data_IF_194348975206
#
_entry.id   IF_194348975206
#
_cell.length_a   1.000
_cell.length_b   1.000
_cell.length_c   1.000
_cell.angle_alpha   90.00
_cell.angle_beta   90.00
_cell.angle_gamma   90.00
#
_symmetry.space_group_name_H-M   'P 1'
#
loop_
_entity.id
_entity.type
_entity.pdbx_description
1 polymer ?
#
# COMPACT_ATOMS: atom_id res chain seq x y z
N UNK A 1 20.06 -47.90 26.47
CA UNK A 1 19.50 -46.84 25.80
C UNK A 1 19.16 -45.24 26.00
N UNK A 2 19.70 -44.84 27.01
CA UNK A 2 20.11 -43.18 27.48
C UNK A 2 21.09 -42.36 26.43
N UNK A 3 22.41 -43.56 26.35
CA UNK A 3 23.65 -43.19 25.50
C UNK A 3 23.06 -42.78 24.13
N UNK A 4 22.61 -43.57 23.34
CA UNK A 4 22.43 -43.50 22.09
C UNK A 4 22.05 -42.59 21.77
N UNK A 5 21.06 -41.72 22.23
CA UNK A 5 19.91 -40.61 21.96
C UNK A 5 20.66 -38.94 22.39
N UNK A 6 22.01 -39.18 23.10
CA UNK A 6 23.05 -38.36 22.93
C UNK A 6 23.75 -37.76 22.44
N UNK A 7 24.21 -39.18 21.06
CA UNK A 7 25.27 -39.24 20.18
C UNK A 7 24.58 -38.81 18.52
N UNK A 8 23.21 -38.85 18.32
CA UNK A 8 22.41 -38.30 17.85
C UNK A 8 21.75 -36.75 17.94
N UNK A 9 21.85 -36.65 19.08
CA UNK A 9 21.85 -34.72 19.17
C UNK A 9 22.87 -33.82 18.69
N UNK A 10 24.07 -34.50 18.42
CA UNK A 10 25.70 -33.72 18.12
C UNK A 10 25.86 -33.97 16.87
N UNK A 11 25.08 -34.78 15.80
CA UNK A 11 25.02 -34.96 14.75
C UNK A 11 24.20 -33.68 13.69
N UNK A 12 23.89 -32.87 14.05
CA UNK A 12 23.00 -31.87 13.40
C UNK A 12 23.84 -30.61 13.38
N UNK A 13 24.86 -30.52 13.75
CA UNK A 13 25.66 -29.00 13.51
C UNK A 13 26.10 -29.27 11.99
N UNK A 14 24.86 -29.25 11.28
CA UNK A 14 25.28 -28.91 9.72
C UNK A 14 25.92 -27.53 9.61
N UNK A 15 27.35 -27.84 8.90
CA UNK A 15 27.97 -26.55 8.50
C UNK A 15 27.31 -25.62 7.70
N UNK A 16 26.55 -24.69 7.99
CA UNK A 16 26.20 -23.88 7.10
C UNK A 16 27.91 -22.86 7.17
N UNK A 17 28.02 -22.73 5.66
CA UNK A 17 29.10 -21.87 5.19
C UNK A 17 28.61 -20.65 4.85
N UNK A 18 28.83 -19.63 5.08
CA UNK A 18 28.43 -17.97 4.74
C UNK A 18 29.18 -18.20 2.95
N UNK A 19 28.29 -18.44 2.16
CA UNK A 19 28.94 -18.21 0.88
C UNK A 19 28.36 -16.32 0.42
N UNK A 20 29.93 -16.09 0.89
CA UNK A 20 29.72 -14.93 0.23
C UNK A 20 29.31 -14.46 -1.07
N UNK A 21 28.59 -13.50 -1.17
CA UNK A 21 28.30 -13.22 -2.60
C UNK A 21 29.30 -13.20 -3.90
N UNK A 22 29.73 -14.01 -4.60
CA UNK A 22 30.34 -13.68 -5.85
C UNK A 22 30.39 -12.41 -6.16
N UNK A 23 31.02 -11.38 -5.57
CA UNK A 23 31.98 -10.27 -6.24
C UNK A 23 32.21 -10.92 -7.35
N UNK A 24 32.12 -10.28 -8.56
CA UNK A 24 33.24 -10.63 -10.24
C UNK A 24 33.81 -9.54 -10.29
N UNK A 25 34.73 -9.47 -9.65
CA UNK A 25 36.14 -9.11 -9.48
C UNK A 25 36.62 -8.86 -11.05
N UNK A 26 36.02 -7.67 -11.32
CA UNK A 26 36.72 -7.40 -13.11
C UNK A 26 37.74 -7.51 -13.05
N UNK A 27 39.05 -8.30 -13.30
CA UNK A 27 40.04 -8.72 -13.18
C UNK A 27 41.09 -7.55 -14.12
N UNK A 28 40.12 -7.68 -15.37
CA UNK A 28 41.08 -6.51 -16.23
C UNK A 28 40.70 -5.59 -16.09
N UNK A 29 40.10 -4.74 -14.75
CA UNK A 29 40.07 -3.15 -14.45
C UNK A 29 41.33 -3.46 -13.40
N UNK A 30 41.00 -4.32 -12.31
CA UNK A 30 42.20 -4.20 -11.04
C UNK A 30 43.31 -4.56 -11.79
N UNK A 31 43.85 -5.22 -12.48
CA UNK A 31 44.88 -5.32 -13.18
C UNK A 31 45.47 -3.91 -14.36
N UNK A 32 44.77 -3.28 -14.64
CA UNK A 32 44.46 -2.09 -15.45
C UNK A 32 45.02 -0.98 -13.96
N UNK A 33 44.48 -0.97 -13.12
CA UNK A 33 44.77 -0.36 -12.06
C UNK A 33 45.80 -0.46 -11.43
N UNK A 34 46.07 -1.83 -11.28
CA UNK A 34 47.76 -1.75 -10.31
C UNK A 34 49.07 -1.64 -11.37
N UNK A 35 48.47 -1.83 -12.81
CA UNK A 35 49.78 -1.38 -13.84
C UNK A 35 49.59 0.62 -14.11
N UNK A 36 48.46 0.92 -14.02
CA UNK A 36 48.94 2.37 -13.69
C UNK A 36 49.27 2.46 -12.17
N UNK A 37 49.08 2.26 -11.02
CA UNK A 37 49.65 2.82 -9.84
C UNK A 37 50.97 2.05 -10.28
N UNK A 38 51.41 1.13 -10.59
CA UNK A 38 53.31 0.61 -10.60
C UNK A 38 54.21 1.64 -11.53
N UNK A 39 53.58 2.07 -12.73
CA UNK A 39 53.85 2.95 -13.18
C UNK A 39 54.52 4.31 -13.02
N UNK A 40 53.19 4.79 -11.76
CA UNK A 40 52.79 5.62 -11.41
C UNK A 40 53.99 5.92 -10.24
N UNK A 41 54.23 4.91 -9.25
CA UNK A 41 55.25 4.64 -8.46
C UNK A 41 56.38 4.88 -8.95
N UNK A 42 56.48 3.95 -10.14
CA UNK A 42 58.19 3.98 -10.85
C UNK A 42 58.57 5.52 -11.03
N UNK A 43 57.53 6.40 -11.69
CA UNK A 43 57.96 7.93 -11.96
C UNK A 43 57.49 8.60 -10.81
N UNK A 44 56.61 9.29 -10.21
CA UNK A 44 57.06 9.89 -8.77
C UNK A 44 56.69 8.76 -7.30
N UNK A 45 57.53 8.03 -7.24
CA UNK A 45 57.61 7.47 -6.06
C UNK A 45 58.83 7.68 -5.52
N UNK A 46 58.82 8.12 -4.03
CA UNK A 46 59.91 8.88 -3.61
C UNK A 46 60.74 7.88 -2.48
N UNK A 47 61.75 7.40 -2.49
CA UNK A 47 62.36 6.37 -1.55
C UNK A 47 62.02 7.07 -0.07
N UNK A 48 61.45 6.47 0.70
CA UNK A 48 61.12 6.42 1.92
C UNK A 48 61.35 5.66 2.93
N UNK A 49 62.00 5.84 4.27
CA UNK A 49 62.93 4.62 5.49
C UNK A 49 61.45 4.20 6.32
N UNK A 50 60.87 3.45 6.70
CA UNK A 50 60.23 3.12 7.76
C UNK A 50 61.05 2.32 8.93
N UNK A 51 61.11 2.60 10.03
CA UNK A 51 61.81 2.07 11.01
C UNK A 51 60.70 0.83 11.56
N UNK A 52 60.90 -0.13 11.70
CA UNK A 52 60.38 -1.39 12.09
C UNK A 52 60.41 -1.32 13.63
N UNK A 53 59.05 -2.05 14.40
CA UNK A 53 59.39 -2.66 15.29
C UNK A 53 60.83 -3.55 16.44
N UNK A 54 61.34 -3.99 15.52
CA UNK A 54 62.93 -4.75 15.86
C UNK A 54 63.79 -3.36 15.73
N UNK A 55 63.70 -2.39 15.48
CA UNK A 55 64.53 -1.32 15.39
C UNK A 55 65.71 -1.06 13.94
N UNK A 56 65.49 -2.18 13.50
CA UNK A 56 65.77 -2.25 11.73
C UNK A 56 65.12 -1.40 11.11
N UNK A 57 65.88 -0.83 10.07
CA UNK A 57 65.12 0.26 8.94
C UNK A 57 64.75 -0.22 7.58
N UNK A 58 63.84 -0.42 7.24
CA UNK A 58 63.56 -0.57 5.64
C UNK A 58 63.01 0.66 4.84
N UNK A 59 63.88 0.67 3.14
CA UNK A 59 63.72 1.21 2.62
C UNK A 59 62.68 0.62 1.91
N UNK A 60 61.49 1.65 1.55
CA UNK A 60 60.16 1.35 0.36
C UNK A 60 59.99 2.66 -0.29
N UNK A 61 59.07 2.35 -1.13
CA UNK A 61 59.28 3.48 -2.07
C UNK A 61 57.40 3.51 -1.29
N UNK A 62 57.49 5.17 -1.36
CA UNK A 62 56.23 5.77 -0.15
C UNK A 62 55.20 6.14 -1.70
N UNK A 63 54.05 5.49 -1.77
CA UNK A 63 53.04 5.73 -3.02
C UNK A 63 52.28 6.89 -2.62
N UNK A 64 52.04 7.86 -1.53
CA UNK A 64 51.34 8.88 -0.91
C UNK A 64 52.06 10.23 -1.57
N UNK A 65 52.73 10.08 -3.03
CA UNK A 65 52.34 11.48 -3.35
C UNK A 65 50.87 11.81 -3.90
N UNK A 66 50.50 13.55 -3.81
CA UNK A 66 49.21 14.15 -4.06
C UNK A 66 48.79 13.83 -5.52
N UNK A 67 50.45 13.84 -6.37
CA UNK A 67 49.77 13.47 -7.55
C UNK A 67 50.09 12.03 -8.08
N UNK A 68 49.93 11.05 -7.39
CA UNK A 68 49.41 9.78 -8.02
C UNK A 68 48.12 9.33 -7.45
N UNK A 69 47.93 9.84 -6.53
CA UNK A 69 46.47 9.85 -5.50
C UNK A 69 45.32 10.58 -6.70
N UNK A 70 46.05 11.42 -7.33
CA UNK A 70 44.77 12.03 -8.96
C UNK A 70 44.92 11.08 -9.83
N UNK A 71 45.69 10.10 -10.33
CA UNK A 71 45.65 9.30 -11.39
C UNK A 71 44.36 7.78 -10.92
N UNK A 72 43.47 8.25 -10.58
CA UNK A 72 41.98 7.62 -11.22
C UNK A 72 41.71 7.11 -12.96
N UNK A 73 41.76 6.16 -13.48
CA UNK A 73 41.94 5.87 -14.51
C UNK A 73 40.36 5.99 -15.23
N UNK A 74 40.01 7.89 -14.91
CA UNK A 74 39.02 8.09 -15.45
C UNK A 74 38.27 7.95 -17.24
N UNK A 75 38.05 7.16 -17.29
CA UNK A 75 37.76 6.90 -18.90
C UNK A 75 37.18 7.90 -19.32
N UNK A 76 36.56 9.08 -18.79
CA UNK A 76 36.04 9.69 -19.63
C UNK A 76 36.66 11.27 -18.90
N UNK A 77 36.86 12.16 -20.15
CA UNK A 77 36.95 13.65 -19.80
C UNK A 77 36.30 14.36 -20.44
N UNK A 78 36.03 15.72 -19.38
CA UNK A 78 35.11 16.58 -19.41
C UNK A 78 36.10 17.76 -20.06
N UNK A 79 35.44 18.64 -21.15
CA UNK A 79 35.86 19.49 -21.92
C UNK A 79 34.47 20.53 -21.11
N UNK A 80 35.21 21.45 -20.82
CA UNK A 80 34.88 22.71 -20.36
C UNK A 80 34.83 23.89 -21.25
N UNK A 81 33.84 25.08 -21.07
CA UNK A 81 34.28 26.24 -21.49
C UNK A 81 33.95 25.90 -23.54
N UNK A 82 33.12 25.38 -23.34
CA UNK A 82 32.84 25.08 -25.06
C UNK A 82 31.72 26.26 -25.48
N UNK A 83 31.90 26.73 -26.80
CA UNK A 83 31.23 27.85 -27.57
C UNK A 83 29.98 26.91 -27.75
N UNK A 84 28.83 27.27 -27.58
CA UNK A 84 27.44 27.34 -28.41
C UNK A 84 27.60 28.11 -29.68
N UNK A 85 27.26 27.32 -30.69
CA UNK A 85 27.29 27.25 -32.29
C UNK A 85 28.27 26.92 -32.86
N UNK A 86 29.51 26.22 -32.31
CA UNK A 86 30.64 26.47 -33.27
C UNK A 86 30.87 24.64 -33.11
N UNK A 87 31.64 23.94 -34.00
CA UNK A 87 31.76 22.72 -34.42
C UNK A 87 33.18 22.42 -33.91
N UNK A 88 33.09 21.46 -32.82
CA UNK A 88 34.68 21.34 -32.41
C UNK A 88 34.85 19.52 -32.71
N UNK A 89 36.13 19.30 -33.08
CA UNK A 89 36.50 17.99 -33.01
C UNK A 89 38.20 17.71 -32.29
N UNK A 90 37.37 16.43 -31.12
CA UNK A 90 38.32 16.43 -30.25
C UNK A 90 39.41 14.78 -30.77
N UNK A 91 40.47 15.39 -30.40
CA UNK A 91 41.88 14.57 -31.36
C UNK A 91 42.20 14.04 -29.18
N UNK A 92 42.65 12.51 -29.42
CA UNK A 92 42.74 11.64 -28.15
C UNK A 92 44.35 10.94 -28.65
N UNK A 93 44.92 11.27 -27.86
CA UNK A 93 46.34 10.11 -27.96
C UNK A 93 47.07 9.60 -26.99
N UNK A 94 47.26 8.26 -26.98
CA UNK A 94 47.70 7.93 -25.65
C UNK A 94 49.25 8.52 -25.04
N UNK A 95 49.53 8.90 -24.14
CA UNK A 95 51.19 9.21 -23.78
C UNK A 95 51.61 8.37 -22.51
N UNK A 96 52.45 7.97 -23.32
CA UNK A 96 53.75 7.23 -21.60
C UNK A 96 54.94 7.97 -21.35
N UNK A 97 55.70 7.29 -20.70
CA UNK A 97 56.80 7.97 -20.38
C UNK A 97 57.87 8.27 -21.38
N UNK A 98 57.99 7.53 -22.55
CA UNK A 98 58.72 7.76 -23.41
C UNK A 98 58.03 8.86 -24.72
N UNK A 99 57.29 9.07 -24.83
CA UNK A 99 56.41 9.98 -25.64
C UNK A 99 54.88 9.09 -26.20
N UNK A 100 54.60 9.53 -27.19
CA UNK A 100 53.32 9.28 -27.74
C UNK A 100 53.15 7.59 -27.89
N UNK A 101 52.06 6.62 -27.45
CA UNK A 101 51.81 5.47 -27.35
C UNK A 101 50.64 5.52 -28.57
N UNK A 102 50.69 4.87 -29.64
CA UNK A 102 49.91 4.57 -30.95
C UNK A 102 49.59 5.75 -31.58
N UNK A 103 48.27 5.61 -32.47
CA UNK A 103 48.08 6.61 -33.48
C UNK A 103 46.90 7.86 -32.40
N UNK A 104 46.76 8.55 -33.02
CA UNK A 104 45.93 9.73 -32.55
C UNK A 104 44.79 9.27 -32.98
N UNK A 105 43.32 8.95 -32.28
CA UNK A 105 42.25 8.76 -32.54
C UNK A 105 41.50 10.22 -32.61
N UNK A 106 40.47 10.50 -33.67
CA UNK A 106 39.84 11.79 -33.81
C UNK A 106 38.42 11.47 -33.88
N UNK A 107 37.61 12.43 -32.83
CA UNK A 107 35.79 12.17 -33.00
C UNK A 107 35.78 12.67 -34.50
N UNK A 108 34.09 12.85 -35.03
CA UNK A 108 33.70 13.60 -36.02
C UNK A 108 33.63 14.55 -35.30
N UNK A 109 33.24 15.71 -36.65
CA UNK A 109 33.13 17.11 -36.03
C UNK A 109 31.96 17.33 -35.25
N UNK A 110 31.42 17.89 -33.92
CA UNK A 110 30.50 17.80 -33.52
C UNK A 110 29.65 19.54 -33.24
N UNK A 111 29.03 19.81 -33.18
CA UNK A 111 28.15 21.32 -33.13
C UNK A 111 27.56 20.91 -31.56
N UNK A 112 28.02 22.19 -30.83
CA UNK A 112 27.60 22.40 -29.68
C UNK A 112 26.34 23.10 -29.77
N UNK A 113 25.30 22.50 -29.76
CA UNK A 113 23.58 23.09 -29.91
C UNK A 113 23.38 24.14 -29.66
N UNK A 114 23.73 25.85 -30.11
CA UNK A 114 23.16 27.02 -29.97
C UNK A 114 21.71 27.30 -29.34
N UNK A 115 20.38 26.38 -29.78
CA UNK A 115 19.03 26.49 -30.09
C UNK A 115 18.67 26.63 -29.00
N UNK A 116 18.37 27.47 -28.07
CA UNK A 116 17.63 27.77 -26.65
C UNK A 116 16.14 27.61 -26.57
N UNK A 117 16.12 26.51 -27.55
CA UNK A 117 14.70 25.62 -27.29
C UNK A 117 14.61 24.60 -26.26
N UNK A 118 14.65 24.87 -24.66
CA UNK A 118 14.51 23.87 -23.79
C UNK A 118 13.38 22.88 -24.08
N UNK A 119 14.45 21.57 -24.38
CA UNK A 119 13.28 20.63 -24.22
C UNK A 119 12.66 19.96 -23.12
N UNK A 120 11.31 20.27 -22.92
CA UNK A 120 11.15 18.82 -21.13
C UNK A 120 11.71 17.61 -21.67
N UNK A 121 11.36 17.27 -20.46
CA UNK A 121 11.32 16.04 -20.40
C UNK A 121 10.50 14.89 -21.18
N UNK A 122 11.18 14.32 -21.77
CA UNK A 122 10.72 13.49 -23.24
C UNK A 122 9.94 11.95 -22.34
N UNK A 123 9.05 11.39 -22.47
CA UNK A 123 8.20 10.04 -21.91
C UNK A 123 7.70 9.90 -20.96
N UNK A 124 7.47 8.83 -20.80
CA UNK A 124 6.70 8.77 -19.21
C UNK A 124 7.91 8.44 -18.36
N UNK A 125 7.06 9.44 -17.36
CA UNK A 125 7.92 9.21 -15.98
C UNK A 125 8.06 8.06 -15.03
N UNK A 126 8.73 7.30 -14.88
CA UNK A 126 8.82 5.70 -13.93
C UNK A 126 9.25 6.33 -13.10
N UNK A 127 8.21 5.92 -11.84
CA UNK A 127 9.10 6.26 -10.23
C UNK A 127 8.73 4.87 -9.62
N UNK A 128 10.15 4.33 -8.87
CA UNK A 128 10.24 3.37 -7.95
C UNK A 128 10.11 3.59 -6.73
N UNK A 129 9.14 3.50 -5.65
CA UNK A 129 9.47 3.53 -4.20
C UNK A 129 9.72 2.34 -4.13
N UNK A 130 10.64 2.68 -2.34
CA UNK A 130 11.71 2.36 -2.12
C UNK A 130 11.61 2.28 -0.45
N UNK A 131 12.47 1.70 0.52
CA UNK A 131 12.25 1.70 1.74
C UNK A 131 14.48 1.93 2.01
N UNK A 132 14.56 2.81 3.00
CA UNK A 132 15.88 2.78 3.33
C UNK A 132 16.25 2.85 4.89
N UNK A 133 17.15 2.14 5.38
CA UNK A 133 16.81 2.62 7.02
C UNK A 133 17.25 4.02 7.35
N UNK A 134 18.29 5.05 6.65
CA UNK A 134 19.00 5.79 6.88
C UNK A 134 17.97 6.84 6.13
N UNK A 135 17.51 6.60 5.05
CA UNK A 135 16.75 7.85 4.27
C UNK A 135 15.59 7.56 4.03
N UNK A 136 15.05 6.86 5.00
CA UNK A 136 13.37 6.22 5.48
C UNK A 136 12.34 5.84 3.82
N UNK A 137 11.71 6.44 3.86
CA UNK A 137 10.81 6.05 2.25
C UNK A 137 11.62 7.02 0.89
N UNK A 138 11.84 6.03 0.09
CA UNK A 138 12.29 6.99 -0.78
C UNK A 138 11.37 6.67 -1.78
N UNK A 139 11.46 7.53 -3.22
CA UNK A 139 11.08 7.64 -4.82
C UNK A 139 12.63 7.97 -5.62
N UNK A 140 12.58 6.48 -6.62
CA UNK A 140 13.56 7.06 -7.69
C UNK A 140 12.70 7.38 -8.68
N UNK A 141 12.89 8.77 -9.51
CA UNK A 141 12.24 9.18 -10.27
C UNK A 141 12.72 9.00 -11.44
N UNK A 142 12.94 7.93 -12.51
CA UNK A 142 13.45 7.94 -13.34
C UNK A 142 13.14 8.28 -15.15
N UNK A 143 13.83 8.69 -15.94
CA UNK A 143 12.97 8.87 -17.49
C UNK A 143 14.60 9.16 -18.81
N UNK A 144 13.69 8.50 -19.76
CA UNK A 144 14.73 8.69 -20.82
C UNK A 144 15.66 10.16 -21.13
N UNK A 145 16.86 9.69 -21.22
CA UNK A 145 17.61 11.44 -21.57
C UNK A 145 17.86 10.81 -22.43
N UNK A 146 19.07 11.84 -23.23
CA UNK A 146 19.85 12.34 -24.59
C UNK A 146 20.56 13.12 -23.91
N UNK A 147 22.03 13.01 -25.33
CA UNK A 147 23.24 14.02 -24.59
C UNK A 147 22.66 15.59 -25.24
N UNK A 148 21.59 16.02 -25.48
CA UNK A 148 20.90 16.76 -25.71
C UNK A 148 20.02 18.07 -24.69
N UNK A 149 19.84 16.93 -23.48
CA UNK A 149 18.49 17.34 -22.79
C UNK A 149 19.19 18.03 -22.08
N UNK A 150 18.56 19.26 -21.15
CA UNK A 150 19.26 20.09 -20.05
C UNK A 150 20.04 19.12 -19.17
N UNK A 151 20.93 19.70 -18.72
CA UNK A 151 21.37 19.17 -16.90
C UNK A 151 21.13 19.93 -15.95
N UNK A 152 20.14 21.21 -16.02
CA UNK A 152 19.16 21.70 -15.07
C UNK A 152 17.81 21.67 -15.29
N UNK A 153 17.22 21.33 -13.97
CA UNK A 153 15.74 20.82 -14.03
C UNK A 153 15.46 21.51 -12.54
N UNK A 154 14.20 21.69 -12.56
CA UNK A 154 13.25 22.20 -11.59
C UNK A 154 11.95 21.33 -11.53
N UNK A 155 12.53 21.04 -9.97
CA UNK A 155 11.63 19.56 -9.47
C UNK A 155 10.42 20.41 -8.45
N UNK A 156 9.29 19.76 -8.40
CA UNK A 156 8.18 20.21 -7.45
C UNK A 156 7.56 18.75 -7.42
N UNK A 157 7.45 18.76 -5.96
CA UNK A 157 6.89 17.61 -5.00
C UNK A 157 5.59 18.09 -4.42
N UNK A 158 4.47 17.81 -4.97
CA UNK A 158 3.75 18.17 -3.44
C UNK A 158 2.49 17.01 -3.20
N UNK A 159 2.09 17.06 -1.51
CA UNK A 159 1.20 16.16 -1.07
C UNK A 159 -0.05 17.38 -0.89
N UNK A 160 -0.98 16.71 -0.02
CA UNK A 160 -2.69 17.43 0.04
C UNK A 160 -2.06 19.09 1.54
N UNK A 161 -0.72 18.61 1.77
CA UNK A 161 -0.48 19.43 3.02
C UNK A 161 0.38 20.48 2.52
N UNK A 162 1.78 19.86 1.26
CA UNK A 162 2.65 21.03 1.43
C UNK A 162 2.96 20.92 0.01
N UNK A 163 4.07 21.74 -0.74
CA UNK A 163 4.72 21.57 -2.07
C UNK A 163 5.92 22.06 -1.64
N UNK A 164 6.86 21.32 -2.21
CA UNK A 164 8.19 21.78 -2.14
C UNK A 164 9.09 21.90 -3.78
N UNK A 165 9.66 22.82 -4.00
CA UNK A 165 10.21 23.19 -5.14
C UNK A 165 11.93 23.54 -5.23
N UNK A 166 12.66 22.75 -6.08
CA UNK A 166 14.01 22.65 -5.76
C UNK A 166 14.48 22.35 -7.25
N UNK A 167 15.54 22.99 -7.10
CA UNK A 167 16.67 23.09 -8.46
C UNK A 167 17.45 22.46 -7.99
N UNK A 168 17.91 21.60 -9.58
CA UNK A 168 18.97 20.25 -9.48
C UNK A 168 19.56 20.23 -10.80
N UNK A 169 20.93 19.98 -10.47
CA UNK A 169 21.59 19.71 -11.48
C UNK A 169 22.36 17.95 -11.46
N UNK A 170 21.45 17.83 -12.72
CA UNK A 170 22.36 16.68 -13.12
C UNK A 170 23.26 15.74 -13.69
N UNK A 171 24.37 15.22 -13.91
CA UNK A 171 25.03 14.84 -14.17
C UNK A 171 24.83 13.97 -15.67
N UNK A 172 25.36 13.05 -15.56
CA UNK A 172 24.45 11.83 -16.81
C UNK A 172 23.61 10.80 -15.98
N UNK A 173 23.47 10.56 -14.99
CA UNK A 173 22.46 10.26 -14.15
C UNK A 173 21.13 10.33 -14.99
N UNK A 174 20.24 9.08 -15.17
CA UNK A 174 18.94 9.12 -15.94
C UNK A 174 18.18 8.97 -14.84
N UNK A 175 18.39 9.26 -13.26
CA UNK A 175 17.51 9.16 -12.19
C UNK A 175 17.54 10.17 -11.13
N UNK A 176 16.76 10.20 -10.32
CA UNK A 176 16.83 11.31 -9.03
C UNK A 176 16.36 10.50 -7.86
N UNK A 177 16.72 10.32 -6.71
CA UNK A 177 16.33 9.77 -5.23
C UNK A 177 15.36 11.10 -4.89
N UNK A 178 14.63 10.98 -4.42
CA UNK A 178 13.75 11.41 -3.40
C UNK A 178 13.32 11.00 -2.08
N UNK A 179 14.28 11.52 -0.81
CA UNK A 179 14.45 10.69 0.24
C UNK A 179 13.34 11.55 0.98
N UNK A 180 13.24 10.74 2.15
CA UNK A 180 12.38 11.15 3.08
C UNK A 180 11.14 11.05 2.95
N UNK A 181 10.38 10.57 2.28
CA UNK A 181 8.81 10.86 2.07
C UNK A 181 8.15 10.05 3.06
N UNK A 182 6.97 10.92 3.38
CA UNK A 182 6.13 9.95 4.51
C UNK A 182 5.47 8.95 3.53
N UNK A 183 4.73 7.96 5.03
CA UNK A 183 3.86 6.88 4.26
C UNK A 183 2.60 6.69 4.07
N UNK A 184 2.25 5.93 2.70
CA UNK A 184 0.90 5.69 2.11
C UNK A 184 0.25 7.43 2.14
N UNK A 185 1.39 8.11 1.56
CA UNK A 185 0.95 9.34 1.26
C UNK A 185 0.60 10.11 -0.46
N UNK A 186 -0.49 10.10 -1.13
CA UNK A 186 -0.26 10.64 -2.21
C UNK A 186 0.53 11.86 -2.97
N UNK A 187 1.36 11.51 -3.56
CA UNK A 187 2.15 12.51 -4.08
C UNK A 187 2.17 13.12 -5.70
N UNK A 188 2.16 14.07 -5.89
CA UNK A 188 2.37 14.91 -7.38
C UNK A 188 3.84 15.48 -7.38
N UNK A 189 4.72 14.86 -8.61
CA UNK A 189 5.42 15.47 -9.13
C UNK A 189 5.63 16.08 -10.03
N UNK A 190 6.18 17.20 -10.25
CA UNK A 190 6.43 17.61 -11.93
C UNK A 190 7.47 18.35 -12.01
N UNK A 191 8.40 17.93 -13.03
CA UNK A 191 9.66 18.33 -13.40
C UNK A 191 9.87 18.85 -14.77
N UNK A 192 10.61 19.74 -14.47
CA UNK A 192 10.45 20.77 -16.17
C UNK A 192 12.22 21.05 -16.06
N UNK A 193 12.76 21.22 -17.73
CA UNK A 193 13.89 21.79 -17.70
C UNK A 193 14.47 23.23 -17.66
N UNK A 194 15.10 23.52 -17.26
CA UNK A 194 16.15 25.00 -16.91
C UNK A 194 17.06 25.16 -17.51
N UNK A 195 16.94 26.65 -18.51
CA UNK A 195 18.70 26.82 -18.95
C UNK A 195 19.80 27.07 -17.90
N UNK A 196 20.55 26.82 -18.59
CA UNK A 196 21.69 27.30 -17.57
C UNK A 196 21.61 28.78 -16.88
N UNK A 197 21.17 30.00 -17.65
CA UNK A 197 20.94 31.01 -17.22
C UNK A 197 19.76 31.17 -15.93
N UNK A 198 19.14 29.89 -16.32
CA UNK A 198 17.31 29.70 -15.45
C UNK A 198 16.66 30.80 -15.24
N UNK A 199 16.81 31.51 -16.99
CA UNK A 199 15.69 32.61 -17.52
C UNK A 199 14.92 31.55 -17.82
N UNK A 200 15.33 31.12 -18.70
CA UNK A 200 13.82 30.14 -19.28
C UNK A 200 13.56 28.43 -18.30
N UNK A 201 12.23 28.44 -18.82
CA UNK A 201 11.48 26.73 -17.77
C UNK A 201 10.85 26.44 -18.97
N UNK A 202 11.66 25.07 -19.07
CA UNK A 202 10.12 24.02 -20.28
C UNK A 202 8.83 24.18 -19.73
N UNK A 203 8.03 22.97 -20.67
CA UNK A 203 6.46 22.76 -20.00
C UNK A 203 7.21 21.90 -19.13
N UNK A 204 6.70 21.34 -17.85
CA UNK A 204 6.86 20.55 -16.87
C UNK A 204 6.04 19.91 -17.38
N UNK A 205 6.80 18.06 -16.93
CA UNK A 205 5.75 16.98 -17.24
C UNK A 205 5.41 16.72 -15.29
N UNK A 206 4.63 16.11 -15.07
CA UNK A 206 3.61 16.13 -14.21
C UNK A 206 3.55 14.62 -13.91
N UNK A 207 3.42 13.58 -13.06
CA UNK A 207 3.43 12.30 -12.49
C UNK A 207 2.69 12.04 -11.13
N UNK A 208 1.89 11.41 -11.29
CA UNK A 208 1.18 11.24 -9.61
C UNK A 208 1.51 9.74 -9.15
N UNK A 209 2.35 9.62 -7.70
CA UNK A 209 2.57 8.12 -7.33
C UNK A 209 2.11 8.09 -5.93
N UNK A 210 1.33 6.70 -5.29
CA UNK A 210 1.31 6.33 -4.19
C UNK A 210 2.80 6.28 -3.20
N UNK A 211 3.58 7.00 -2.21
CA UNK A 211 4.22 6.22 -1.22
C UNK A 211 4.32 4.98 -0.91
N UNK A 212 5.20 3.82 -0.31
CA UNK A 212 5.09 2.94 0.66
C UNK A 212 4.44 3.06 1.71
N UNK A 213 3.64 1.70 1.79
CA UNK A 213 2.78 2.25 3.69
C UNK A 213 4.00 1.14 4.10
N UNK A 214 3.39 1.73 5.89
CA UNK A 214 4.24 1.20 6.59
C UNK A 214 4.38 0.22 6.91
N UNK A 215 2.82 -0.78 6.86
CA UNK A 215 3.00 -1.93 7.25
C UNK A 215 3.61 -3.08 6.03
N UNK A 216 4.33 -2.60 5.05
CA UNK A 216 4.95 -2.57 4.00
C UNK A 216 6.08 -3.37 4.17
N UNK A 217 6.88 -2.23 5.56
CA UNK A 217 8.24 -2.04 5.83
C UNK A 217 8.29 -2.79 7.29
N UNK A 218 7.65 -2.46 7.83
CA UNK A 218 7.64 -2.73 9.78
C UNK A 218 6.62 -4.05 9.89
N UNK A 219 6.02 -4.20 9.23
CA UNK A 219 4.95 -5.29 9.44
C UNK A 219 3.40 -4.76 10.21
N UNK A 220 2.19 -5.27 9.99
CA UNK A 220 1.06 -5.39 10.78
C UNK A 220 1.42 -5.13 12.20
N UNK A 221 0.67 -3.95 13.04
CA UNK A 221 0.99 -3.78 14.20
C UNK A 221 2.25 -3.03 14.77
N UNK A 222 3.02 -2.93 14.16
CA UNK A 222 4.02 -2.24 14.56
C UNK A 222 3.97 -1.13 15.05
N UNK A 223 4.72 -0.40 16.96
CA UNK A 223 4.81 0.39 16.97
C UNK A 223 5.41 1.49 16.43
N UNK A 224 6.06 1.29 15.21
CA UNK A 224 6.81 2.13 14.42
C UNK A 224 5.76 2.73 13.33
N UNK A 225 4.42 1.97 13.13
CA UNK A 225 3.53 3.18 12.28
C UNK A 225 2.51 3.35 13.17
N UNK A 226 1.02 4.17 12.74
CA UNK A 226 0.34 4.34 12.94
C UNK A 226 -0.64 3.19 13.29
N UNK A 227 -1.12 3.61 14.42
CA UNK A 227 -2.83 2.25 14.34
C UNK A 227 -3.44 2.37 13.61
N UNK A 228 -3.02 0.73 12.59
CA UNK A 228 -4.74 0.82 11.89
C UNK A 228 -5.68 0.44 12.19
N UNK A 229 -6.78 1.07 11.59
CA UNK A 229 -8.58 0.50 12.01
C UNK A 229 -8.53 -0.88 11.70
N UNK A 230 -9.63 -1.55 12.42
CA UNK A 230 -10.57 -2.67 12.04
C UNK A 230 -11.00 -2.80 11.23
N UNK A 231 -10.81 -3.95 10.28
CA UNK A 231 -11.74 -4.20 8.90
C UNK A 231 -12.56 -4.92 8.75
N UNK A 232 -13.90 -5.03 8.08
CA UNK A 232 -15.25 -5.52 7.80
C UNK A 232 -16.02 -5.54 9.28
N UNK A 233 -16.07 -4.52 9.42
CA UNK A 233 -16.96 -4.10 10.52
C UNK A 233 -18.42 -4.76 10.41
N UNK A 234 -18.88 -5.73 10.33
CA UNK A 234 -19.88 -6.25 10.33
C UNK A 234 -21.25 -6.02 11.74
N UNK A 235 -22.47 -5.91 11.28
CA UNK A 235 -23.52 -5.97 12.41
C UNK A 235 -24.43 -6.64 12.67
N UNK A 236 -24.43 -7.59 13.21
CA UNK A 236 -25.72 -8.67 12.56
C UNK A 236 -27.00 -8.38 14.08
N UNK A 237 -28.31 -7.71 13.48
CA UNK A 237 -28.91 -7.30 14.98
C UNK A 237 -30.06 -8.80 15.11
N UNK A 238 -30.53 -9.61 15.65
CA UNK A 238 -31.17 -10.59 15.87
C UNK A 238 -32.59 -9.81 16.52
N UNK A 239 -33.58 -11.12 16.15
CA UNK A 239 -34.89 -10.47 16.52
C UNK A 239 -35.26 -9.88 18.28
N UNK A 240 -34.31 -10.19 19.17
CA UNK A 240 -34.12 -9.43 20.64
C UNK A 240 -33.64 -8.56 20.61
N UNK A 241 -33.56 -8.13 19.65
CA UNK A 241 -32.75 -6.33 20.10
C UNK A 241 -31.46 -6.54 19.76
N UNK A 242 -30.64 -7.81 20.19
CA UNK A 242 -29.12 -7.84 20.48
C UNK A 242 -28.23 -7.70 19.59
N UNK A 243 -27.98 -6.88 19.18
CA UNK A 243 -26.80 -7.13 18.02
C UNK A 243 -25.36 -7.46 18.28
N UNK A 244 -25.06 -8.67 17.33
CA UNK A 244 -23.43 -9.23 16.76
C UNK A 244 -22.60 -8.18 16.28
N UNK A 245 -21.61 -7.90 16.99
CA UNK A 245 -20.84 -6.65 16.17
C UNK A 245 -19.56 -7.48 16.19
N UNK A 246 -18.88 -7.51 14.53
CA UNK A 246 -17.95 -8.67 14.62
C UNK A 246 -16.87 -7.92 13.68
N UNK A 247 -15.68 -8.31 13.67
CA UNK A 247 -15.07 -7.44 12.64
C UNK A 247 -13.31 -8.37 12.56
N UNK A 248 -12.55 -8.08 11.76
CA UNK A 248 -11.09 -8.56 11.15
C UNK A 248 -10.04 -7.61 12.32
N UNK A 249 -9.18 -8.10 13.10
CA UNK A 249 -8.04 -7.31 13.75
C UNK A 249 -7.63 -6.87 12.33
N UNK A 250 -6.60 -5.32 12.97
CA UNK A 250 -5.73 -4.72 12.28
C UNK A 250 -4.80 -5.83 12.57
N UNK A 251 -4.02 -6.22 13.46
CA UNK A 251 -3.26 -6.79 13.90
C UNK A 251 -3.30 -7.98 14.70
N UNK A 252 -1.80 -8.81 15.14
CA UNK A 252 -1.57 -9.95 15.55
C UNK A 252 -2.66 -9.42 17.29
N UNK A 253 -3.38 -10.30 17.96
CA UNK A 253 -3.31 -10.33 19.48
C UNK A 253 -2.54 -9.67 20.22
N UNK A 254 -1.16 -10.00 20.10
CA UNK A 254 0.04 -9.73 20.58
C UNK A 254 -0.03 -8.11 20.70
N UNK A 255 -0.37 -7.44 19.56
CA UNK A 255 0.32 -5.71 19.29
C UNK A 255 -1.06 -5.57 19.66
N UNK A 256 -1.81 -5.82 20.12
CA UNK A 256 -3.58 -5.07 20.11
C UNK A 256 -3.67 -5.08 21.72
N UNK A 257 -3.61 -4.05 22.33
CA UNK A 257 -4.17 -3.58 23.97
C UNK A 257 -5.29 -4.39 24.33
N UNK A 258 -6.53 -3.72 23.83
CA UNK A 258 -7.90 -4.34 23.47
C UNK A 258 -8.55 -3.46 22.83
N UNK A 259 -10.09 -3.68 22.57
CA UNK A 259 -10.95 -2.98 22.06
C UNK A 259 -12.06 -2.93 22.50
N UNK A 260 -12.51 -1.17 22.14
CA UNK A 260 -13.85 -0.75 22.76
C UNK A 260 -14.33 -0.14 21.29
N UNK A 261 -15.75 -0.80 22.03
CA UNK A 261 -16.87 -0.64 21.06
C UNK A 261 -17.41 0.45 22.03
N UNK A 262 -18.28 1.69 21.14
CA UNK A 262 -18.47 2.54 21.57
C UNK A 262 -19.62 3.00 20.71
N UNK A 263 -21.05 3.09 21.03
CA UNK A 263 -22.42 2.91 20.60
C UNK A 263 -23.32 3.71 21.26
N UNK A 264 -24.09 4.19 20.12
CA UNK A 264 -25.31 5.28 20.53
C UNK A 264 -26.37 5.72 19.59
N UNK A 265 -27.65 6.07 19.64
CA UNK A 265 -28.13 5.82 19.07
C UNK A 265 -28.58 7.39 18.13
N UNK A 266 -29.11 7.63 17.31
CA UNK A 266 -29.00 9.40 16.39
C UNK A 266 -30.15 10.05 16.69
N UNK A 267 -31.55 9.02 16.55
CA UNK A 267 -32.77 9.49 16.70
C UNK A 267 -33.20 9.27 18.40
N UNK A 268 -33.69 10.26 18.54
CA UNK A 268 -34.20 11.05 19.76
C UNK A 268 -35.76 10.24 20.49
N UNK A 269 -36.65 9.65 19.35
CA UNK A 269 -37.81 9.06 19.22
C UNK A 269 -37.41 7.57 19.96
N UNK A 270 -38.56 6.84 20.65
CA UNK A 270 -39.22 5.69 20.86
C UNK A 270 -38.56 5.24 21.45
N UNK A 271 -37.87 5.58 22.36
CA UNK A 271 -37.26 4.77 23.64
C UNK A 271 -35.54 4.65 23.34
N UNK A 272 -35.29 5.70 21.79
CA UNK A 272 -33.71 4.98 21.03
C UNK A 272 -32.65 5.72 22.85
N UNK A 273 -32.14 5.00 22.81
CA UNK A 273 -30.43 5.55 24.04
C UNK A 273 -29.61 6.65 23.16
N UNK A 274 -29.43 7.80 23.19
CA UNK A 274 -28.74 8.92 22.86
C UNK A 274 -27.01 8.94 24.02
N UNK A 275 -27.31 8.41 25.04
CA UNK A 275 -25.88 8.17 25.55
C UNK A 275 -24.71 7.14 24.86
N UNK A 276 -23.72 7.39 24.71
CA UNK A 276 -22.71 6.67 24.57
C UNK A 276 -22.38 5.67 25.68
N UNK A 277 -22.60 4.47 24.96
CA UNK A 277 -22.31 3.00 26.01
C UNK A 277 -20.97 2.70 25.26
N UNK A 278 -20.25 2.02 26.50
CA UNK A 278 -19.02 1.49 25.75
C UNK A 278 -18.96 0.09 26.90
N UNK A 279 -17.92 -1.12 25.77
CA UNK A 279 -17.60 -1.96 25.83
C UNK A 279 -16.41 -2.47 25.88
N UNK A 280 -15.51 -2.62 26.40
CA UNK A 280 -14.63 -3.16 26.17
C UNK A 280 -14.45 -4.68 26.22
N UNK A 281 -13.38 -4.80 25.24
CA UNK A 281 -12.87 -6.14 24.46
C UNK A 281 -11.46 -6.74 24.32
N UNK A 282 -11.39 -8.02 24.85
CA UNK A 282 -10.11 -8.26 25.26
C UNK A 282 -9.21 -8.79 23.81
N UNK A 283 -7.94 -8.32 23.73
CA UNK A 283 -7.41 -8.08 21.98
C UNK A 283 -7.70 -9.92 21.38
N UNK A 284 -7.86 -10.95 21.87
CA UNK A 284 -7.65 -12.15 21.57
C UNK A 284 -9.26 -12.32 20.85
N UNK A 285 -10.44 -11.26 21.23
CA UNK A 285 -11.50 -11.49 20.70
C UNK A 285 -12.01 -10.54 19.58
N UNK A 286 -12.99 -10.71 18.14
CA UNK A 286 -12.92 -10.44 17.60
C UNK A 286 -14.64 -9.77 17.12
N UNK A 287 -14.91 -10.25 18.78
CA UNK A 287 -17.00 -9.96 18.44
C UNK A 287 -16.98 -9.80 19.76
N UNK A 288 -18.51 -9.10 19.90
CA UNK A 288 -19.32 -8.37 20.96
C UNK A 288 -20.32 -8.82 20.65
N UNK A 289 -21.05 -8.99 21.73
CA UNK A 289 -22.61 -8.99 21.80
C UNK A 289 -22.91 -7.62 22.46
N UNK A 290 -24.06 -6.64 21.63
CA UNK A 290 -24.47 -5.49 22.30
C UNK A 290 -25.96 -5.29 22.46
N UNK A 291 -27.06 -4.81 23.52
CA UNK A 291 -28.15 -4.78 23.02
C UNK A 291 -28.62 -3.35 22.72
N UNK A 292 -29.59 -3.49 21.75
CA UNK A 292 -29.61 -2.16 21.13
C UNK A 292 -31.37 -1.88 21.62
N UNK A 293 -31.40 -0.59 22.90
CA UNK A 293 -32.65 -0.47 23.24
C UNK A 293 -33.57 0.14 22.30
N UNK A 294 -35.03 0.56 22.40
CA UNK A 294 -35.89 0.85 21.65
C UNK A 294 -36.33 0.36 20.19
N UNK A 295 -37.06 0.74 19.34
CA UNK A 295 -37.23 0.08 18.08
C UNK A 295 -37.02 1.41 17.25
N UNK A 296 -37.08 0.66 15.35
CA UNK A 296 -37.01 1.73 14.72
C UNK A 296 -35.88 2.87 14.90
N UNK A 297 -34.95 2.47 16.17
CA UNK A 297 -33.75 3.50 16.37
C UNK A 297 -32.37 3.20 15.31
N UNK A 298 -31.41 4.53 14.17
CA UNK A 298 -30.41 4.11 14.48
C UNK A 298 -29.60 4.29 14.79
N UNK A 299 -28.49 3.44 14.82
CA UNK A 299 -27.33 3.36 16.05
C UNK A 299 -26.40 3.36 15.02
N UNK A 300 -25.10 4.35 15.63
CA UNK A 300 -23.58 4.37 15.13
C UNK A 300 -22.92 3.45 16.03
N UNK A 301 -22.33 2.57 15.83
CA UNK A 301 -21.17 1.80 16.61
C UNK A 301 -19.82 1.88 15.68
N UNK A 302 -18.81 2.23 16.50
CA UNK A 302 -17.65 2.58 16.74
C UNK A 302 -17.07 1.63 17.09
N UNK A 303 -16.08 0.99 16.67
CA UNK A 303 -15.10 -0.18 17.12
C UNK A 303 -13.82 0.76 16.78
N UNK A 304 -12.97 1.04 18.15
CA UNK A 304 -11.48 1.66 18.36
C UNK A 304 -10.62 0.15 18.63
N UNK A 305 -9.70 0.21 18.16
CA UNK A 305 -8.25 -0.64 18.48
C UNK A 305 -7.07 0.34 19.36
N UNK A 306 -6.50 -0.10 20.22
CA UNK A 306 -5.43 0.42 20.86
C UNK A 306 -4.32 -0.01 20.83
N UNK A 307 -3.16 0.23 20.44
CA UNK A 307 -1.83 -0.64 20.04
C UNK A 307 -1.22 -0.37 21.75
N UNK A 308 -0.24 -1.61 22.00
CA UNK A 308 0.28 -1.01 23.08
C UNK A 308 0.79 -0.13 24.11
N UNK A 309 1.07 0.71 22.96
CA UNK A 309 1.65 1.98 23.71
C UNK A 309 0.44 2.93 23.70
N UNK A 310 -1.09 2.60 23.77
CA UNK A 310 -2.10 3.23 24.06
C UNK A 310 -2.76 4.81 22.71
N UNK A 311 -1.88 4.13 21.79
CA UNK A 311 -2.43 5.33 20.79
C UNK A 311 -3.51 4.34 19.86
N UNK A 312 -4.79 5.00 19.28
CA UNK A 312 -6.13 4.01 18.38
C UNK A 312 -6.22 4.79 17.49
N UNK A 313 -6.88 3.62 16.95
CA UNK A 313 -7.59 4.05 15.25
C UNK A 313 -9.12 3.35 15.87
N UNK A 314 -10.10 3.81 14.43
CA UNK A 314 -11.27 3.61 14.59
C UNK A 314 -11.98 3.37 13.40
N UNK A 315 -12.97 2.39 13.61
CA UNK A 315 -13.94 2.22 12.12
C UNK A 315 -15.32 2.47 12.82
N UNK A 316 -16.22 3.26 11.86
CA UNK A 316 -17.65 3.22 12.63
C UNK A 316 -18.78 2.65 11.21
N UNK A 317 -19.65 2.13 11.86
CA UNK A 317 -21.11 1.66 10.75
C UNK A 317 -21.89 1.99 11.40
N UNK A 318 -23.38 2.08 10.49
CA UNK A 318 -24.58 2.31 11.23
C UNK A 318 -25.42 1.16 10.80
N UNK A 319 -26.33 1.07 11.81
CA UNK A 319 -27.70 0.04 11.63
C UNK A 319 -28.66 0.47 11.89
N UNK A 320 -29.55 0.10 11.05
CA UNK A 320 -31.23 0.57 11.75
C UNK A 320 -31.84 -0.58 12.66
N UNK A 321 -32.40 -0.65 13.54
CA UNK A 321 -33.03 -1.58 14.26
C UNK A 321 -34.13 -1.42 14.10
N UNK A 322 -34.94 -2.35 12.90
CA UNK A 322 -36.13 -2.68 12.35
C UNK A 322 -37.01 -2.64 13.26
N UNK A 323 -38.39 -2.38 13.27
CA UNK A 323 -39.24 -2.43 14.26
C UNK A 323 -39.62 -4.83 14.27
N UNK A 324 -39.58 -5.19 15.34
CA UNK A 324 -39.61 -7.07 15.28
C UNK A 324 -40.98 -6.83 15.25
N UNK A 325 -41.81 -7.05 13.99
CA UNK A 325 -43.32 -7.03 13.17
C UNK A 325 -43.48 -8.08 14.32
N UNK A 326 -44.22 -8.45 15.33
CA UNK A 326 -44.66 -9.61 16.15
C UNK A 326 -45.27 -10.19 15.05
N UNK A 327 -45.26 -11.69 14.82
CA UNK A 327 -45.46 -12.66 13.77
C UNK A 327 -46.37 -13.09 14.06
N UNK A 328 -47.90 -11.96 13.87
CA UNK A 328 -48.99 -12.28 14.63
C UNK A 328 -50.24 -13.41 13.13
N UNK A 329 -49.19 -13.95 13.07
CA UNK A 329 -49.73 -15.36 11.83
C UNK A 329 -50.63 -16.02 12.75
N UNK A 330 -50.60 -16.24 14.22
CA UNK A 330 -51.28 -17.12 14.80
C UNK A 330 -52.88 -16.35 15.00
N UNK A 331 -52.76 -14.89 14.85
CA UNK A 331 -54.64 -14.26 14.63
C UNK A 331 -55.37 -14.68 13.29
N UNK A 332 -55.01 -15.78 12.60
CA UNK A 332 -55.29 -15.80 11.48
C UNK A 332 -55.46 -17.92 11.07
N UNK A 333 -54.92 -18.56 12.11
CA UNK A 333 -54.84 -19.43 12.25
C UNK A 333 -55.79 -20.04 13.52
N UNK A 334 -56.34 -19.34 14.70
CA UNK A 334 -57.04 -19.29 15.18
C UNK A 334 -58.18 -20.36 15.33
N UNK A 335 -58.28 -21.52 15.93
CA UNK A 335 -59.42 -22.09 15.29
C UNK A 335 -60.89 -21.29 15.51
N UNK A 336 -61.28 -20.59 16.45
CA UNK A 336 -62.20 -19.92 16.38
C UNK A 336 -62.61 -18.46 15.38
N UNK A 337 -61.68 -18.37 14.48
CA UNK A 337 -61.97 -17.16 13.49
C UNK A 337 -62.30 -18.14 12.15
N UNK A 338 -61.81 -19.43 11.62
CA UNK A 338 -61.79 -20.54 11.06
C UNK A 338 -62.92 -21.26 10.88
N UNK A 339 -63.67 -21.11 12.33
CA UNK A 339 -65.03 -21.80 12.69
C UNK A 339 -65.86 -20.72 12.50
N UNK A 340 -65.87 -19.71 12.40
CA UNK A 340 -66.79 -18.30 12.05
C UNK A 340 -66.62 -18.10 10.78
N UNK A 341 -65.51 -17.94 10.14
CA UNK A 341 -65.56 -17.90 8.18
C UNK A 341 -65.94 -19.77 7.90
N UNK A 342 -66.13 -20.44 8.50
CA UNK A 342 -66.91 -21.61 7.76
C UNK A 342 -67.90 -21.37 8.08
N UNK A 343 -68.84 -20.99 9.24
CA UNK A 343 -70.19 -21.16 9.58
C UNK A 343 -70.71 -19.90 8.49
N UNK A 344 -70.26 -18.53 8.31
CA UNK A 344 -70.77 -17.56 7.22
C UNK A 344 -70.73 -18.31 5.97
N UNK A 345 -69.70 -19.29 5.52
CA UNK A 345 -70.03 -19.67 4.09
C UNK A 345 -70.64 -20.91 3.83
N UNK A 346 -70.98 -21.92 5.03
CA UNK A 346 -71.72 -22.55 4.76
C UNK A 346 -73.13 -22.87 5.59
N UNK A 347 -73.18 -22.13 6.38
CA UNK A 347 -74.76 -21.99 6.86
C UNK A 347 -75.36 -21.65 5.64
N UNK A 348 -75.22 -20.76 4.69
CA UNK A 348 -76.40 -20.13 3.61
C UNK A 348 -76.71 -21.14 1.91
N UNK A 349 -75.42 -22.18 2.29
CA UNK A 349 -75.70 -23.42 1.66
C UNK A 349 -76.50 -24.74 2.17
N UNK A 350 -76.43 -24.40 3.20
CA UNK A 350 -77.57 -25.59 3.87
C UNK A 350 -79.10 -25.07 3.72
N UNK A 351 -79.07 -23.24 4.23
CA UNK A 351 -80.35 -23.01 4.41
C UNK A 351 -80.79 -23.36 2.93
N UNK A 352 -80.06 -23.01 1.73
CA UNK A 352 -80.20 -23.53 0.84
C UNK A 352 -81.09 -24.93 0.44
N UNK A 353 -80.58 -25.51 1.11
CA UNK A 353 -80.20 -27.01 0.50
C UNK A 353 -81.81 -27.67 1.44
N UNK A 354 -81.58 -27.07 2.19
CA UNK A 354 -83.30 -27.44 3.39
C UNK A 354 -84.55 -26.37 2.50
N UNK A 355 -84.26 -25.67 1.94
CA UNK A 355 -85.29 -24.91 0.87
C UNK A 355 -85.57 -25.61 -0.12
N UNK A 356 -84.65 -26.12 -0.87
CA UNK A 356 -84.65 -26.82 -1.84
C UNK A 356 -85.48 -28.46 -1.74
N UNK A 357 -85.32 -28.80 -0.53
CA UNK A 357 -86.23 -29.89 0.08
C UNK A 357 -87.36 -29.44 0.31
N UNK A 358 -87.29 -28.92 0.88
CA UNK A 358 -89.30 -27.87 1.60
C UNK A 358 -89.52 -27.85 0.24
N UNK A 359 -89.61 -27.41 -1.13
CA UNK A 359 -89.81 -27.31 -2.11
C UNK A 359 -90.56 -28.88 -2.69
N UNK A 360 -89.58 -29.76 -3.10
CA UNK A 360 -89.93 -31.25 -3.35
C UNK A 360 -90.92 -31.51 -2.32
N UNK A 361 -91.03 -31.80 -1.26
CA UNK A 361 -92.05 -32.12 -0.91
C UNK A 361 -93.99 -31.77 -0.51
N UNK A 362 -93.47 -30.38 -1.32
CA UNK A 362 -95.02 -30.16 -1.49
C UNK A 362 -95.82 -29.89 -2.94
N UNK A 363 -95.04 -30.90 -4.09
CA UNK A 363 -95.27 -31.17 -5.37
C UNK A 363 -95.85 -32.91 -5.33
N UNK A 364 -95.92 -33.29 -4.55
CA UNK A 364 -95.62 -34.96 -4.41
C UNK A 364 -96.96 -35.46 -3.64
N UNK A 365 -98.41 -34.58 -3.10
CA UNK A 365 -99.03 -34.89 -2.62
C UNK A 365 -100.64 -34.53 -3.30
N UNK A 366 -100.11 -34.10 -4.48
CA UNK A 366 -101.68 -34.06 -5.49
C UNK A 366 -101.68 -34.96 -6.30
N UNK A 367 -100.97 -36.22 -6.75
CA UNK A 367 -101.04 -37.54 -7.36
C UNK A 367 -101.70 -38.54 -6.81
N UNK A 368 -101.71 -38.59 -5.55
CA UNK A 368 -102.20 -39.96 -4.64
C UNK A 368 -103.38 -39.58 -4.49
N UNK A 369 -104.68 -38.97 -4.28
CA UNK A 369 -105.71 -38.69 -4.17
C UNK A 369 -106.83 -38.36 -5.19
N UNK A 370 -106.17 -39.07 -6.22
CA UNK A 370 -106.98 -39.18 -7.77
C UNK A 370 -107.10 -40.68 -8.02
N UNK A 371 -106.61 -41.52 -7.31
CA UNK A 371 -107.03 -43.17 -7.12
C UNK A 371 -107.30 -43.53 -6.21
N UNK A 372 -108.59 -43.17 -5.28
CA UNK A 372 -109.31 -43.40 -4.57
C UNK A 372 -110.89 -43.10 -3.97
N UNK A 373 -111.19 -42.31 -5.38
CA UNK A 373 -112.45 -42.01 -5.94
C UNK A 373 -113.31 -43.40 -6.79
N UNK A 374 -113.03 -43.70 -7.16
CA UNK A 374 -113.43 -44.65 -8.48
C UNK A 374 -113.72 -45.99 -8.17
N UNK A 375 -113.75 -46.39 -7.08
CA UNK A 375 -114.38 -47.67 -5.58
C UNK A 375 -115.42 -47.28 -4.85
N UNK A 376 -116.93 -46.54 -5.58
CA UNK A 376 -117.99 -46.39 -5.26
C UNK A 376 -118.83 -46.67 -5.96
#
# INVERSE_FOLDING_TARGET
MLHLHLLLVLLQTASGFIVLPYIQIDYAHYFRLAQCQAKCTEKYGVLATRHLLDGSAEEFLDTRNPDCEAVEPDIFIKVKGLVPGVQYRFMVTAVGPNGRLGETISSPWTEISSSATLKAPTGPLTLKSGYNSDRGVIAQLEWPRSAQDSCYYKLQLSNSSTQISRDIVLDSSPSILLPHLEFDVDYSLAIAAVSADKLQTSKAVTTNFKSLPCRDIHGRGSLQCAPEPVSDLAIIVRPNGTGLISWTPSADSQNILFYQIVYHALSRDHGCRLRKETVNVKANVNFAEVTFPGQQCEYVVRVINYDLIGRDASTEARVLIEPTLPVRFEFALRPEYLTIAACIVFLPFGLLLLFCRRRQCLHQVSEKQQKLTEYV
#
